data_IF_983819132288
#
_entry.id   IF_983819132288
#
_cell.length_a   1.000
_cell.length_b   1.000
_cell.length_c   1.000
_cell.angle_alpha   90.00
_cell.angle_beta   90.00
_cell.angle_gamma   90.00
#
_symmetry.space_group_name_H-M   'P 1'
#
loop_
_entity.id
_entity.type
_entity.pdbx_description
1 polymer ?
#
# COMPACT_ATOMS: atom_id res chain seq x y z
N UNK A 1 7.02 2.18 -10.61
CA UNK A 1 7.12 3.17 -9.48
C UNK A 1 6.44 2.57 -8.35
N UNK A 2 7.08 2.01 -6.83
CA UNK A 2 6.61 1.29 -6.01
C UNK A 2 6.18 1.96 -5.18
N UNK A 3 4.63 1.64 -4.91
CA UNK A 3 4.02 2.75 -3.72
C UNK A 3 4.35 2.80 -2.23
N UNK A 4 4.97 1.48 -2.43
CA UNK A 4 5.38 1.04 -0.74
C UNK A 4 7.12 0.91 -1.21
N UNK A 5 7.85 0.99 0.14
CA UNK A 5 9.43 1.06 0.06
C UNK A 5 10.38 0.15 0.64
N UNK A 6 10.24 -1.09 -0.76
CA UNK A 6 10.68 -1.87 -0.22
C UNK A 6 11.62 -2.89 0.62
N UNK A 7 12.42 -1.60 1.19
CA UNK A 7 13.02 -1.63 2.19
C UNK A 7 12.49 -1.66 3.90
N UNK A 8 11.42 -1.03 4.25
CA UNK A 8 10.68 -0.72 5.75
C UNK A 8 9.25 -1.30 5.52
N UNK A 9 8.78 -1.16 4.43
CA UNK A 9 7.10 -1.45 4.73
C UNK A 9 6.18 -0.37 4.46
N UNK A 10 6.99 0.77 4.67
CA UNK A 10 6.17 1.74 4.91
C UNK A 10 5.30 2.39 3.68
N UNK A 11 4.22 2.27 3.60
CA UNK A 11 3.42 3.31 2.77
C UNK A 11 3.97 4.52 2.48
N UNK A 12 4.06 4.70 1.04
CA UNK A 12 4.61 6.13 0.84
C UNK A 12 3.22 6.94 0.76
N UNK A 13 2.71 7.79 1.78
CA UNK A 13 1.36 8.53 1.87
C UNK A 13 1.38 9.50 0.16
N UNK A 14 2.56 9.96 -0.09
CA UNK A 14 2.22 10.94 -1.10
C UNK A 14 1.44 10.10 -2.56
N UNK A 15 1.84 8.43 -2.30
CA UNK A 15 1.88 7.88 -3.82
C UNK A 15 0.68 7.05 -3.67
N UNK A 16 -0.47 7.84 -2.57
CA UNK A 16 -1.49 6.48 -2.13
C UNK A 16 -2.60 8.58 -2.38
N UNK A 17 -3.48 8.46 -3.01
CA UNK A 17 -3.78 9.38 -3.61
C UNK A 17 -5.00 9.84 -2.21
N UNK A 18 -5.61 8.96 -1.39
CA UNK A 18 -6.27 8.72 -0.41
C UNK A 18 -5.63 9.38 1.09
N UNK A 19 -4.00 8.98 1.37
CA UNK A 19 -3.79 9.32 2.52
C UNK A 19 -3.18 10.84 1.94
N UNK A 20 -2.47 11.10 0.54
CA UNK A 20 -2.22 12.51 0.26
C UNK A 20 -3.14 13.50 0.14
N UNK A 21 -4.71 13.47 0.28
CA UNK A 21 -5.58 13.99 0.33
C UNK A 21 -6.64 13.75 1.59
N UNK A 22 -6.03 13.14 2.83
CA UNK A 22 -6.75 12.87 3.71
C UNK A 22 -8.17 13.77 4.32
N UNK A 23 -8.95 13.24 4.30
CA UNK A 23 -10.33 14.11 4.58
C UNK A 23 -10.50 13.26 6.04
N UNK A 24 -11.02 14.11 6.84
CA UNK A 24 -12.01 13.83 8.15
C UNK A 24 -13.01 12.50 8.13
N UNK A 25 -13.66 12.96 7.30
CA UNK A 25 -14.38 11.48 6.94
C UNK A 25 -14.22 9.88 6.25
N UNK A 26 -12.60 10.32 6.28
CA UNK A 26 -11.94 8.46 5.87
C UNK A 26 -11.61 7.90 7.17
N UNK A 27 -12.12 6.59 7.34
CA UNK A 27 -11.45 5.88 8.08
C UNK A 27 -11.14 4.74 7.81
N UNK A 28 -10.07 4.01 8.95
CA UNK A 28 -9.41 2.75 8.67
C UNK A 28 -10.16 1.83 7.86
N UNK A 29 -11.40 1.36 7.74
CA UNK A 29 -11.80 0.86 6.43
C UNK A 29 -11.44 1.52 4.88
N UNK A 30 -11.84 2.35 4.76
CA UNK A 30 -11.15 3.05 3.72
C UNK A 30 -9.79 2.72 3.26
N UNK A 31 -8.77 3.19 3.89
CA UNK A 31 -8.15 2.71 3.56
C UNK A 31 -7.35 1.19 3.56
N UNK A 32 -8.03 0.42 4.19
CA UNK A 32 -7.90 -1.25 3.66
C UNK A 32 -8.77 -1.37 2.90
N UNK A 33 -9.19 -0.90 2.18
CA UNK A 33 -10.09 -0.96 0.60
C UNK A 33 -9.63 -0.46 -0.50
N UNK A 34 -8.74 1.47 -0.27
CA UNK A 34 -8.09 1.07 -1.47
C UNK A 34 -6.61 0.30 -1.67
N UNK A 35 -6.17 0.06 -0.32
CA UNK A 35 -4.98 -0.78 -0.42
C UNK A 35 -5.47 -1.84 -1.20
N UNK A 36 -6.49 -2.70 -0.57
CA UNK A 36 -6.57 -4.18 -1.42
C UNK A 36 -7.08 -3.97 -2.89
N UNK A 37 -7.83 -2.88 -3.34
CA UNK A 37 -8.19 -2.39 -4.70
C UNK A 37 -6.59 -2.15 -5.67
N UNK A 38 -5.61 -1.88 -5.13
CA UNK A 38 -4.23 -1.32 -5.87
C UNK A 38 -3.56 -2.70 -5.90
N UNK A 39 -3.48 -3.72 -4.82
CA UNK A 39 -3.58 -5.09 -4.90
C UNK A 39 -2.96 -5.76 -6.63
N UNK A 40 -4.44 -5.81 -7.24
CA UNK A 40 -5.13 -6.35 -8.62
C UNK A 40 -4.56 -5.55 -10.03
N UNK A 41 -3.74 -4.09 -9.04
CA UNK A 41 -3.78 -3.36 -10.31
C UNK A 41 -2.30 -3.78 -11.50
N UNK A 42 -2.24 -3.77 -12.96
CA UNK A 42 -1.71 -4.00 -13.57
C UNK A 42 -0.13 -3.59 -13.35
N UNK A 43 0.02 -2.53 -12.34
CA UNK A 43 1.49 -2.43 -11.81
C UNK A 43 1.81 -3.23 -10.78
N UNK A 44 1.02 -3.96 -10.01
CA UNK A 44 1.35 -4.25 -9.03
C UNK A 44 1.35 -6.32 -9.28
N UNK A 45 0.30 -6.58 -10.24
CA UNK A 45 -0.04 -7.88 -10.53
C UNK A 45 1.26 -8.76 -10.62
N UNK A 46 2.20 -7.73 -11.45
CA UNK A 46 3.38 -8.82 -11.64
C UNK A 46 4.22 -8.75 -10.76
N UNK A 47 4.34 -8.12 -10.00
CA UNK A 47 5.39 -8.06 -8.84
C UNK A 47 5.63 -8.83 -8.39
N UNK A 48 7.45 -9.62 -8.28
CA UNK A 48 7.02 -10.77 -7.52
C UNK A 48 7.39 -10.37 -5.62
N UNK A 49 6.47 -11.96 -5.21
CA UNK A 49 5.85 -11.45 -3.89
C UNK A 49 7.39 -12.02 -2.78
N UNK A 50 7.68 -11.69 -1.46
CA UNK A 50 8.17 -12.20 -0.72
C UNK A 50 7.79 -13.60 -0.48
N UNK A 51 8.65 -14.65 0.38
CA UNK A 51 8.15 -15.78 0.83
C UNK A 51 7.15 -15.44 1.60
N UNK A 52 5.74 -16.55 1.89
CA UNK A 52 5.22 -16.11 2.68
C UNK A 52 5.37 -16.18 3.90
N UNK A 53 4.98 -15.46 4.74
CA UNK A 53 5.38 -15.27 6.30
C UNK A 53 6.28 -14.57 6.48
N UNK A 54 6.80 -14.06 6.03
CA UNK A 54 8.04 -12.95 5.63
C UNK A 54 7.71 -11.47 6.52
N UNK A 55 8.27 -11.34 7.77
CA UNK A 55 7.69 -9.86 7.86
C UNK A 55 8.95 -8.74 8.50
N UNK A 56 8.64 -7.72 8.31
CA UNK A 56 10.24 -6.72 8.30
C UNK A 56 10.45 -6.88 9.66
N UNK A 57 11.72 -6.63 9.99
CA UNK A 57 11.92 -5.96 11.15
C UNK A 57 12.14 -4.64 12.16
N UNK A 58 11.52 -3.87 12.90
CA UNK A 58 11.24 -2.80 13.39
C UNK A 58 12.87 -2.21 14.13
#
# INVERSE_FOLDING_TARGET
MNRINNSSDMVDAERILLLAKSQNSYSIKVVLQELRHLMPSKENMQLPQPPEGQTYRN
#
